data_IF_328473986066
#
_entry.id   IF_328473986066
#
_cell.length_a   1.000
_cell.length_b   1.000
_cell.length_c   1.000
_cell.angle_alpha   90.00
_cell.angle_beta   90.00
_cell.angle_gamma   90.00
#
_symmetry.space_group_name_H-M   'P 1'
#
loop_
_entity.id
_entity.type
_entity.pdbx_description
1 polymer ?
#
# COMPACT_ATOMS: atom_id res chain seq x y z
N UNK A 1 8.22 29.40 5.24
CA UNK A 1 7.38 28.75 4.66
C UNK A 1 6.85 27.09 5.51
N UNK A 2 5.53 27.37 4.76
CA UNK A 2 5.16 26.03 5.74
C UNK A 2 4.91 24.90 4.17
N UNK A 3 6.04 24.19 5.06
CA UNK A 3 5.78 22.83 4.40
C UNK A 3 4.80 22.00 4.69
N UNK A 4 4.04 21.95 3.30
CA UNK A 4 2.98 20.38 3.68
C UNK A 4 3.41 19.33 4.05
N UNK A 5 2.84 18.64 4.78
CA UNK A 5 3.20 17.01 5.80
C UNK A 5 3.18 16.18 4.33
N UNK A 6 4.43 15.18 4.24
CA UNK A 6 4.89 14.27 3.66
C UNK A 6 4.59 13.08 4.24
N UNK A 7 4.03 12.02 3.05
CA UNK A 7 4.45 10.81 3.37
C UNK A 7 5.08 10.31 2.31
N UNK A 8 6.15 9.85 3.17
CA UNK A 8 7.04 8.62 2.70
C UNK A 8 7.04 7.14 2.72
N UNK A 9 7.48 6.63 1.52
CA UNK A 9 6.83 4.95 1.49
C UNK A 9 8.14 4.07 0.94
N UNK A 10 8.69 3.40 1.84
CA UNK A 10 9.79 2.74 1.65
C UNK A 10 9.76 1.22 1.84
N UNK A 11 10.05 0.38 0.94
CA UNK A 11 9.39 -1.21 0.72
C UNK A 11 11.06 -2.00 0.43
N UNK A 12 11.18 -2.18 1.69
CA UNK A 12 12.58 -3.32 2.01
C UNK A 12 12.57 -4.79 2.90
N UNK A 13 13.12 -5.50 1.36
CA UNK A 13 12.96 -7.05 1.69
C UNK A 13 11.73 -7.81 3.00
N UNK A 14 10.67 -7.27 2.42
CA UNK A 14 9.26 -7.76 3.22
C UNK A 14 8.79 -7.01 4.34
N UNK A 15 9.55 -5.84 4.30
CA UNK A 15 9.27 -4.87 5.36
C UNK A 15 8.71 -3.79 4.85
N UNK A 16 7.13 -2.91 5.12
CA UNK A 16 7.59 -1.31 4.62
C UNK A 16 7.79 -0.51 5.65
N UNK A 17 8.28 0.50 5.28
CA UNK A 17 8.20 1.73 6.35
C UNK A 17 7.38 3.21 5.70
N UNK A 18 6.35 2.99 6.77
CA UNK A 18 5.31 4.46 6.24
C UNK A 18 5.84 5.64 7.27
N UNK A 19 6.56 6.51 6.54
CA UNK A 19 7.10 7.73 7.40
C UNK A 19 6.52 8.58 6.85
N UNK A 20 6.04 9.51 8.20
CA UNK A 20 5.29 10.86 8.19
C UNK A 20 6.32 11.96 8.52
N UNK A 21 6.33 12.91 7.82
CA UNK A 21 6.91 14.11 8.12
C UNK A 21 6.34 15.64 8.30
N UNK A 22 6.00 16.53 9.22
CA UNK A 22 6.01 17.40 9.08
C UNK A 22 6.84 18.74 9.86
N UNK A 23 7.20 19.75 8.90
CA UNK A 23 8.22 20.57 9.67
C UNK A 23 9.33 19.84 10.36
N UNK A 24 9.56 19.95 11.82
CA UNK A 24 10.51 18.95 12.56
C UNK A 24 9.71 17.85 13.33
N UNK A 25 8.73 17.07 13.11
CA UNK A 25 8.11 15.93 13.84
C UNK A 25 8.42 15.04 12.44
N UNK A 26 8.48 13.37 13.14
CA UNK A 26 8.40 12.62 12.14
C UNK A 26 8.14 11.28 13.22
N UNK A 27 7.34 10.59 12.38
CA UNK A 27 6.38 9.16 12.51
C UNK A 27 6.75 8.16 12.00
N UNK A 28 7.54 7.12 11.98
CA UNK A 28 7.59 6.09 11.70
C UNK A 28 6.97 4.92 12.00
N UNK A 29 5.85 4.44 10.97
CA UNK A 29 5.18 2.99 11.23
C UNK A 29 6.30 1.74 10.57
N UNK A 30 6.71 0.84 10.39
CA UNK A 30 6.78 -0.04 10.10
C UNK A 30 5.35 -1.71 9.69
N UNK A 31 5.58 -1.95 8.71
CA UNK A 31 4.40 -3.22 8.65
C UNK A 31 5.63 -3.73 8.22
N UNK A 32 5.27 -5.26 8.65
CA UNK A 32 5.93 -6.37 8.53
C UNK A 32 4.55 -7.32 7.70
N UNK A 33 5.41 -7.34 6.31
CA UNK A 33 4.94 -8.14 5.50
C UNK A 33 4.82 -9.21 5.24
N UNK A 34 6.16 -10.04 5.67
CA UNK A 34 6.46 -11.58 5.83
C UNK A 34 5.46 -12.24 6.43
N UNK A 35 4.34 -11.48 7.45
CA UNK A 35 3.19 -11.93 8.19
C UNK A 35 1.78 -12.10 6.99
N UNK A 36 1.76 -10.73 6.66
CA UNK A 36 0.97 -10.36 5.63
C UNK A 36 0.84 -11.31 4.34
N UNK A 37 2.10 -11.49 3.72
CA UNK A 37 2.35 -12.31 2.63
C UNK A 37 2.14 -14.63 2.64
N UNK A 38 2.45 -14.72 3.81
CA UNK A 38 2.31 -15.51 4.74
C UNK A 38 0.83 -16.53 4.81
N UNK A 39 -0.05 -15.08 4.49
CA UNK A 39 -1.60 -15.24 4.98
C UNK A 39 -2.12 -15.21 4.01
N UNK A 40 -1.65 -14.32 2.68
CA UNK A 40 -2.38 -14.16 1.59
C UNK A 40 -2.43 -14.88 0.62
N UNK A 41 -1.26 -15.83 0.43
CA UNK A 41 -0.68 -16.79 -0.62
C UNK A 41 -1.01 -18.22 -0.01
N UNK A 42 -1.30 -18.45 1.65
CA UNK A 42 -1.84 -19.86 2.01
C UNK A 42 -3.94 -19.62 2.36
N UNK A 43 -4.27 -18.57 2.13
CA UNK A 43 -5.74 -18.92 2.13
C UNK A 43 -6.04 -17.98 1.06
N UNK A 44 -6.83 -18.91 -0.13
CA UNK A 44 -7.34 -18.39 -1.14
C UNK A 44 -8.70 -17.08 -1.02
N UNK A 45 -7.85 -15.50 -1.15
CA UNK A 45 -8.34 -14.22 -1.81
C UNK A 45 -8.98 -13.70 -0.53
N UNK A 46 -9.37 -13.67 1.19
CA UNK A 46 -10.27 -12.84 2.00
C UNK A 46 -9.11 -12.08 2.45
N UNK A 47 -7.91 -12.16 2.17
CA UNK A 47 -6.97 -11.48 3.11
C UNK A 47 -6.37 -10.35 2.74
N UNK A 48 -6.64 -10.06 1.21
CA UNK A 48 -5.97 -8.76 0.39
C UNK A 48 -6.92 -7.62 1.10
N UNK A 49 -7.62 -7.43 1.57
CA UNK A 49 -8.94 -6.39 2.48
C UNK A 49 -7.99 -6.21 3.52
N UNK A 50 -7.90 -7.23 4.48
CA UNK A 50 -6.77 -7.37 5.63
C UNK A 50 -5.62 -6.45 5.42
N UNK A 51 -4.91 -6.84 3.78
CA UNK A 51 -3.71 -6.11 3.66
C UNK A 51 -3.63 -4.22 3.65
N UNK A 52 -5.05 -3.89 2.97
CA UNK A 52 -5.51 -2.68 3.04
C UNK A 52 -5.70 -2.11 3.85
N UNK A 53 -6.75 -2.58 4.89
CA UNK A 53 -7.23 -2.12 5.77
C UNK A 53 -5.59 -1.40 7.02
N UNK A 54 -4.78 -2.45 6.96
CA UNK A 54 -3.50 -2.08 7.67
C UNK A 54 -2.99 -1.34 7.36
N UNK A 55 -2.75 -1.33 6.12
CA UNK A 55 -2.21 -0.09 5.32
C UNK A 55 -2.70 1.31 5.74
N UNK A 56 -4.15 1.47 5.29
CA UNK A 56 -4.77 2.28 5.60
C UNK A 56 -4.73 2.70 6.36
N UNK A 57 -5.06 2.58 7.94
CA UNK A 57 -4.91 2.30 8.92
C UNK A 57 -3.66 3.04 9.45
N UNK A 58 -2.73 2.66 9.14
CA UNK A 58 -1.11 2.61 9.56
C UNK A 58 -0.44 4.37 8.91
N UNK A 59 -0.87 4.11 7.53
CA UNK A 59 -1.16 5.66 6.76
C UNK A 59 -1.71 6.69 7.67
N UNK A 60 -2.71 6.58 8.08
CA UNK A 60 -3.63 7.41 8.90
C UNK A 60 -3.20 7.92 10.77
N UNK A 61 -2.75 6.72 11.16
CA UNK A 61 -1.80 7.14 12.27
C UNK A 61 -0.80 7.35 12.01
N UNK A 62 0.03 7.50 11.36
CA UNK A 62 1.41 8.01 10.79
C UNK A 62 1.28 9.66 10.93
N UNK A 63 0.64 9.91 9.60
CA UNK A 63 0.08 10.91 9.41
C UNK A 63 -0.49 11.69 10.63
N UNK A 64 -1.87 11.33 11.47
CA UNK A 64 -2.11 11.82 12.54
C UNK A 64 -1.26 12.38 13.53
N UNK A 65 -0.17 11.62 13.80
CA UNK A 65 1.31 11.48 15.07
C UNK A 65 2.06 13.40 14.70
N UNK A 66 2.11 13.53 13.92
CA UNK A 66 2.98 14.70 12.79
C UNK A 66 2.17 16.03 12.24
N UNK A 67 0.79 15.29 12.15
CA UNK A 67 -0.18 16.18 11.42
C UNK A 67 -1.80 16.15 11.67
N UNK A 68 -2.46 16.22 13.16
CA UNK A 68 -3.39 16.47 13.77
C UNK A 68 -4.64 16.70 12.66
N UNK A 69 -5.63 15.35 12.11
CA UNK A 69 -6.54 15.96 11.38
C UNK A 69 -7.60 15.13 11.54
N UNK A 70 -9.04 15.25 11.25
CA UNK A 70 -10.15 14.48 11.43
C UNK A 70 -10.60 13.84 10.33
N UNK A 71 -10.11 14.12 9.43
CA UNK A 71 -10.38 13.05 8.24
C UNK A 71 -9.27 13.01 7.40
N UNK A 72 -8.97 11.72 6.89
CA UNK A 72 -7.95 11.54 5.74
C UNK A 72 -8.59 10.49 4.84
N UNK A 73 -8.70 11.52 3.21
CA UNK A 73 -8.93 10.48 2.21
C UNK A 73 -7.59 10.21 1.54
N UNK A 74 -7.70 8.93 0.68
CA UNK A 74 -6.66 8.38 0.35
C UNK A 74 -6.94 7.86 -0.88
N UNK A 75 -6.48 8.30 -1.99
CA UNK A 75 -6.33 7.14 -3.55
C UNK A 75 -5.49 6.61 -3.42
N UNK A 76 -5.63 5.05 -4.10
CA UNK A 76 -4.68 4.03 -4.15
C UNK A 76 -4.80 3.60 -5.59
N UNK A 77 -3.73 2.84 -6.77
CA UNK A 77 -4.21 2.00 -7.75
C UNK A 77 -3.39 0.36 -7.20
N UNK A 78 -3.99 -1.08 -7.18
CA UNK A 78 -3.40 -1.58 -7.23
C UNK A 78 -3.27 -2.83 -8.36
N UNK A 79 -2.13 -3.20 -8.77
CA UNK A 79 -2.09 -3.93 -9.87
C UNK A 79 -1.64 -5.18 -9.48
N UNK A 80 -2.23 -6.36 -10.34
CA UNK A 80 -2.25 -8.03 -10.13
C UNK A 80 -1.30 -8.48 -11.01
N UNK A 81 0.11 -9.10 -11.35
CA UNK A 81 0.26 -9.86 -12.16
C UNK A 81 -0.37 -10.85 -13.32
N UNK A 82 -1.55 -11.13 -12.48
CA UNK A 82 -2.39 -12.28 -12.94
C UNK A 82 -3.79 -11.79 -12.33
N UNK A 83 -4.88 -13.05 -12.63
CA UNK A 83 -5.88 -13.19 -11.98
C UNK A 83 -5.34 -13.06 -10.13
N UNK A 84 -6.07 -12.51 -9.23
CA UNK A 84 -5.63 -12.48 -7.76
C UNK A 84 -5.50 -13.55 -7.28
N UNK A 85 -6.53 -14.63 -7.84
CA UNK A 85 -6.19 -16.35 -7.13
C UNK A 85 -4.72 -17.03 -7.71
N UNK A 86 -4.54 -16.08 -8.64
CA UNK A 86 -2.98 -16.74 -9.56
C UNK A 86 -2.07 -16.04 -9.34
N UNK A 87 -1.92 -14.71 -8.45
CA UNK A 87 -1.03 -13.56 -8.77
C UNK A 87 0.02 -14.24 -7.72
N UNK A 88 1.42 -13.85 -8.27
CA UNK A 88 2.95 -13.77 -7.72
C UNK A 88 3.39 -12.77 -7.19
N UNK A 89 2.41 -11.65 -7.31
CA UNK A 89 3.10 -10.35 -7.66
C UNK A 89 1.66 -9.23 -7.81
N UNK A 90 1.72 -8.67 -6.15
CA UNK A 90 0.62 -6.99 -6.20
C UNK A 90 1.41 -6.01 -5.87
N UNK A 91 1.41 -4.79 -7.09
CA UNK A 91 1.92 -3.59 -6.87
C UNK A 91 1.29 -2.80 -6.28
N UNK A 92 1.22 -1.67 -5.28
CA UNK A 92 0.53 -0.86 -5.08
C UNK A 92 1.11 0.19 -4.57
N UNK A 93 -0.20 1.71 -5.41
CA UNK A 93 0.86 2.98 -5.34
C UNK A 93 -0.37 3.88 -5.02
N UNK A 94 0.12 4.66 -4.07
CA UNK A 94 -0.48 5.86 -3.69
C UNK A 94 -0.82 6.83 -4.52
N UNK A 95 -1.52 7.23 -5.20
CA UNK A 95 -2.09 8.37 -5.98
C UNK A 95 -1.88 10.03 -5.29
N UNK A 96 -2.89 9.81 -4.26
CA UNK A 96 -3.65 11.21 -3.85
C UNK A 96 -3.82 10.54 -2.43
N UNK A 97 -3.59 12.17 -1.14
CA UNK A 97 -3.40 11.35 0.12
C UNK A 97 -3.81 13.06 0.17
N UNK A 98 -5.11 13.09 1.15
CA UNK A 98 -5.89 14.41 1.85
C UNK A 98 -5.93 14.22 3.38
N UNK A 99 -5.46 15.12 4.19
CA UNK A 99 -5.97 15.17 5.89
C UNK A 99 -6.91 16.29 5.96
N UNK A 100 -7.62 16.48 6.07
CA UNK A 100 -8.75 17.40 5.70
C UNK A 100 -8.92 18.23 4.34
N UNK A 101 -8.51 19.34 4.46
CA UNK A 101 -8.16 20.51 3.30
C UNK A 101 -7.06 20.31 2.60
N UNK A 102 -6.04 19.89 3.25
CA UNK A 102 -4.59 19.42 3.17
C UNK A 102 -3.92 18.19 2.42
N UNK A 103 -3.36 19.34 0.89
CA UNK A 103 -2.87 17.39 0.26
C UNK A 103 -1.84 18.02 1.37
N UNK A 104 -1.53 15.73 0.91
CA UNK A 104 -0.05 15.40 1.45
C UNK A 104 0.91 14.97 0.78
N UNK A 105 2.05 15.65 0.70
CA UNK A 105 3.29 14.92 -0.15
C UNK A 105 3.35 14.23 -0.37
N UNK A 106 3.25 13.14 -1.93
CA UNK A 106 3.31 11.58 -1.26
C UNK A 106 5.04 11.62 -2.03
N UNK A 107 6.14 10.72 -1.06
CA UNK A 107 7.35 10.33 -1.68
C UNK A 107 7.95 9.08 -1.70
N UNK A 108 8.58 8.67 -2.23
CA UNK A 108 9.50 6.84 -2.38
C UNK A 108 9.07 6.27 -3.52
N UNK A 109 8.96 5.09 -2.82
CA UNK A 109 8.66 3.77 -3.80
C UNK A 109 7.32 2.66 -3.64
N UNK A 110 6.58 2.49 -4.54
CA UNK A 110 5.28 1.85 -4.60
C UNK A 110 5.45 0.48 -3.72
N UNK A 111 4.54 -0.22 -3.34
CA UNK A 111 4.41 -1.13 -2.07
C UNK A 111 4.21 -2.04 -3.28
N UNK A 112 5.78 -3.12 -3.17
CA UNK A 112 5.28 -4.27 -4.04
C UNK A 112 4.91 -5.75 -3.16
N UNK A 113 4.11 -6.39 -2.99
CA UNK A 113 3.67 -7.30 -2.50
C UNK A 113 4.33 -8.97 -3.32
N UNK A 114 5.34 -9.66 -3.23
CA UNK A 114 5.58 -10.74 -3.40
C UNK A 114 5.46 -12.22 -3.01
N UNK A 115 5.03 -12.99 -4.05
CA UNK A 115 4.81 -14.21 -3.40
C UNK A 115 5.52 -15.38 -4.03
N UNK A 116 5.27 -16.72 -3.93
CA UNK A 116 6.24 -17.45 -4.96
C UNK A 116 5.11 -17.71 -5.93
N UNK A 117 5.81 -17.63 -7.11
CA UNK A 117 5.59 -17.94 -8.37
C UNK A 117 5.27 -19.33 -8.62
N UNK A 118 4.70 -19.87 -8.59
CA UNK A 118 4.24 -21.39 -8.89
C UNK A 118 3.30 -21.85 -10.22
N UNK A 119 2.76 -20.29 -10.45
CA UNK A 119 2.07 -20.53 -12.17
C UNK A 119 3.00 -21.69 -12.61
N UNK A 120 1.88 -22.57 -13.76
CA UNK A 120 2.68 -23.33 -14.91
C UNK A 120 3.08 -22.20 -16.09
N UNK A 121 4.00 -22.56 -17.43
CA UNK A 121 4.49 -22.20 -18.22
C UNK A 121 3.72 -21.65 -18.92
N UNK A 122 2.23 -21.92 -19.01
CA UNK A 122 1.48 -21.45 -19.97
C UNK A 122 0.82 -20.66 -18.99
N UNK A 123 0.24 -20.21 -18.18
CA UNK A 123 -0.56 -19.49 -17.06
C UNK A 123 0.70 -18.33 -17.50
N UNK A 124 2.06 -18.10 -17.00
CA UNK A 124 3.02 -17.09 -17.30
C UNK A 124 2.32 -16.63 -18.72
N UNK A 125 2.83 -17.28 -19.37
CA UNK A 125 2.96 -16.50 -21.14
C UNK A 125 1.43 -16.10 -21.58
N UNK A 126 0.94 -16.53 -21.05
CA UNK A 126 -1.35 -15.74 -20.78
C UNK A 126 -1.62 -14.82 -20.08
N UNK A 127 -1.00 -14.24 -18.94
CA UNK A 127 -0.90 -13.35 -17.29
C UNK A 127 -1.16 -12.00 -18.18
N UNK A 128 -0.58 -11.86 -19.29
CA UNK A 128 -0.92 -10.00 -19.54
C UNK A 128 -2.51 -10.32 -19.81
N UNK A 129 -3.11 -11.57 -20.27
CA UNK A 129 -4.41 -11.09 -20.87
C UNK A 129 -5.74 -10.91 -19.66
N UNK A 130 -5.18 -11.33 -18.86
CA UNK A 130 -5.89 -11.60 -17.28
C UNK A 130 -5.08 -10.22 -15.78
N UNK A 131 -4.08 -9.82 -16.35
CA UNK A 131 -3.66 -8.84 -15.38
C UNK A 131 -5.15 -8.38 -14.37
N UNK A 132 -5.03 -7.73 -13.52
CA UNK A 132 -6.04 -6.94 -12.65
C UNK A 132 -5.52 -5.74 -12.26
N UNK A 133 -6.02 -4.40 -12.70
CA UNK A 133 -5.76 -3.37 -12.14
C UNK A 133 -6.96 -2.41 -11.44
N UNK A 134 -7.32 -2.64 -10.07
CA UNK A 134 -8.24 -1.48 -9.23
C UNK A 134 -7.53 -0.70 -8.81
N UNK A 135 -8.99 1.22 -8.82
CA UNK A 135 -8.19 2.10 -8.18
C UNK A 135 -9.47 1.85 -6.91
N UNK A 136 -8.67 2.12 -5.95
CA UNK A 136 -9.26 2.48 -4.66
C UNK A 136 -9.85 3.90 -3.97
N UNK A 137 -10.88 4.32 -3.64
CA UNK A 137 -11.14 5.42 -2.98
C UNK A 137 -11.65 5.37 -1.29
N UNK A 138 -10.56 5.53 -0.62
CA UNK A 138 -11.04 5.58 1.22
C UNK A 138 -11.07 6.71 1.65
N UNK A 139 -12.27 7.14 2.18
CA UNK A 139 -12.15 8.00 3.42
C UNK A 139 -12.09 7.55 5.18
N UNK A 140 -11.34 7.76 5.53
CA UNK A 140 -10.98 7.35 7.18
C UNK A 140 -11.11 8.32 8.31
#
# INVERSE_FOLDING_TARGET
MSNAPILKIKSKEGDINIIAKNGGEVSIKPINLKFIMATLWWEKAPELETFFNILELTIKRAIKEVYPHHKLSIDYTYSANDLLEDASEIVVEINELKADDVEIEIEGDSITLMGKDDRGFLKKITSFRRKVAQEVHKEL
#
